data_IF_099202880469
#
_entry.id   IF_099202880469
#
_cell.length_a   1.000
_cell.length_b   1.000
_cell.length_c   1.000
_cell.angle_alpha   90.00
_cell.angle_beta   90.00
_cell.angle_gamma   90.00
#
_symmetry.space_group_name_H-M   'P 1'
#
loop_
_entity.id
_entity.type
_entity.pdbx_description
1 polymer ?
#
# COMPACT_ATOMS: atom_id res chain seq x y z
N UNK A 1 0.09 -12.02 9.51
CA UNK A 1 0.34 -12.13 11.32
C UNK A 1 -1.49 -11.34 11.20
N UNK A 2 -2.39 -11.82 12.85
CA UNK A 2 -3.88 -10.56 13.21
C UNK A 2 -2.85 -9.89 14.33
N UNK A 3 -4.06 -8.69 13.86
CA UNK A 3 -3.77 -7.55 14.84
C UNK A 3 -5.10 -7.40 15.33
N UNK A 4 -4.65 -6.72 16.43
CA UNK A 4 -6.29 -5.81 17.16
C UNK A 4 -6.36 -4.37 16.77
N UNK A 5 -7.62 -3.91 16.14
CA UNK A 5 -8.23 -2.82 16.00
C UNK A 5 -8.08 -1.87 17.17
N UNK A 6 -8.56 -2.63 18.64
CA UNK A 6 -9.09 -1.60 19.60
C UNK A 6 -7.94 -2.23 20.82
N UNK A 7 -7.04 -2.84 20.31
CA UNK A 7 -6.08 -2.62 21.45
C UNK A 7 -4.63 -2.66 20.97
N UNK A 8 -3.65 -2.64 22.24
CA UNK A 8 -2.43 -3.02 21.22
C UNK A 8 -1.70 -4.26 21.48
N UNK A 9 -2.66 -5.54 20.80
CA UNK A 9 -1.87 -6.78 20.60
C UNK A 9 -2.09 -7.09 18.99
N UNK A 10 -0.92 -7.93 18.84
CA UNK A 10 -0.51 -8.55 17.22
C UNK A 10 -0.01 -10.19 17.68
N UNK A 11 -0.19 -10.77 16.29
CA UNK A 11 0.02 -12.62 16.76
C UNK A 11 0.73 -13.17 15.29
N UNK A 12 1.68 -13.53 15.34
CA UNK A 12 1.56 -14.47 13.90
C UNK A 12 0.56 -15.67 13.93
N UNK A 13 0.00 -15.49 12.81
CA UNK A 13 -1.26 -16.96 12.83
C UNK A 13 -1.14 -17.87 11.93
N UNK A 14 0.04 -17.50 10.95
CA UNK A 14 0.86 -18.21 9.71
C UNK A 14 1.42 -18.30 8.82
N UNK A 15 2.40 -19.13 8.92
CA UNK A 15 3.54 -18.61 8.03
C UNK A 15 3.67 -20.25 6.87
N UNK A 16 4.20 -19.80 6.16
CA UNK A 16 4.49 -20.74 4.92
C UNK A 16 5.90 -20.73 4.32
N UNK A 17 6.45 -21.86 3.86
CA UNK A 17 7.58 -21.48 3.52
C UNK A 17 7.33 -22.09 2.00
N UNK A 18 7.62 -21.33 0.77
CA UNK A 18 7.26 -21.61 -0.50
C UNK A 18 8.68 -21.13 -1.33
N UNK A 19 9.10 -22.27 -2.11
CA UNK A 19 10.02 -22.47 -3.36
C UNK A 19 10.50 -21.37 -4.27
N UNK A 20 9.06 -20.37 -4.28
CA UNK A 20 8.88 -19.49 -5.57
C UNK A 20 7.70 -18.64 -4.63
N UNK A 21 7.21 -17.50 -6.37
CA UNK A 21 6.14 -16.79 -5.54
C UNK A 21 4.97 -17.91 -5.59
N UNK A 22 4.59 -17.63 -4.27
CA UNK A 22 3.22 -18.00 -4.34
C UNK A 22 1.79 -17.76 -5.51
N UNK A 23 1.04 -18.52 -6.00
CA UNK A 23 -0.17 -17.91 -6.60
C UNK A 23 -1.53 -17.41 -6.07
N UNK A 24 -1.77 -16.59 -6.53
CA UNK A 24 -2.83 -15.42 -5.92
C UNK A 24 -4.22 -16.47 -5.24
N UNK A 25 -4.70 -17.44 -6.16
CA UNK A 25 -5.53 -17.94 -5.71
C UNK A 25 -5.52 -18.74 -4.65
N UNK A 26 -4.11 -19.26 -4.04
CA UNK A 26 -3.53 -19.81 -2.75
C UNK A 26 -3.49 -18.90 -2.05
N UNK A 27 -3.39 -18.26 -1.62
CA UNK A 27 -3.18 -17.03 -1.29
C UNK A 27 -4.33 -16.47 -0.56
N UNK A 28 -5.50 -16.66 -1.89
CA UNK A 28 -6.82 -16.39 -1.66
C UNK A 28 -7.88 -17.43 -0.35
N UNK A 29 -7.15 -18.34 -0.62
CA UNK A 29 -7.50 -19.64 -0.05
C UNK A 29 -7.24 -19.88 1.68
N UNK A 30 -5.69 -19.59 1.45
CA UNK A 30 -4.83 -19.39 2.80
C UNK A 30 -5.62 -18.14 3.96
N UNK A 31 -5.90 -17.14 3.14
CA UNK A 31 -6.67 -15.57 3.73
C UNK A 31 -8.28 -16.66 4.62
N UNK A 32 -8.79 -17.19 3.67
CA UNK A 32 -10.16 -17.43 4.04
C UNK A 32 -10.36 -18.40 4.90
N UNK A 33 -9.22 -19.37 4.94
CA UNK A 33 -8.31 -20.42 5.62
C UNK A 33 -8.73 -20.12 7.06
N UNK A 34 -7.30 -18.67 7.20
CA UNK A 34 -7.54 -18.00 8.18
C UNK A 34 -8.77 -17.04 9.25
N UNK A 35 -9.54 -16.55 8.16
CA UNK A 35 -10.74 -15.49 8.75
C UNK A 35 -11.50 -16.84 9.44
N UNK A 36 -11.88 -17.96 8.72
CA UNK A 36 -12.40 -18.95 9.41
C UNK A 36 -11.96 -19.32 10.80
N UNK A 37 -10.56 -19.66 10.66
CA UNK A 37 -10.22 -20.33 12.05
C UNK A 37 -10.23 -19.35 13.50
N UNK A 38 -9.87 -18.23 12.64
CA UNK A 38 -10.15 -16.81 13.83
C UNK A 38 -11.49 -16.80 14.21
N UNK A 39 -12.14 -16.65 13.55
CA UNK A 39 -13.79 -16.68 13.71
C UNK A 39 -14.48 -17.86 14.91
N UNK A 40 -13.61 -19.00 14.83
CA UNK A 40 -13.39 -20.33 15.38
C UNK A 40 -13.70 -19.48 16.80
N UNK A 41 -12.37 -19.31 17.06
CA UNK A 41 -11.96 -19.10 18.34
C UNK A 41 -13.00 -17.85 19.03
N UNK A 42 -13.59 -17.37 18.23
CA UNK A 42 -14.36 -15.91 18.64
C UNK A 42 -14.35 -14.63 18.47
N UNK A 43 -12.51 -14.31 17.72
CA UNK A 43 -12.34 -13.53 17.33
C UNK A 43 -12.99 -13.05 15.71
N UNK A 44 -13.02 -11.73 15.54
CA UNK A 44 -13.63 -10.87 14.44
C UNK A 44 -12.17 -10.53 13.38
N UNK A 45 -12.62 -10.67 12.28
CA UNK A 45 -11.87 -9.78 11.22
C UNK A 45 -12.47 -9.15 10.37
N UNK A 46 -12.10 -8.28 10.55
CA UNK A 46 -12.92 -6.71 9.86
C UNK A 46 -11.99 -6.25 8.46
N UNK A 47 -11.01 -6.44 8.28
CA UNK A 47 -10.37 -6.38 6.87
C UNK A 47 -8.96 -7.17 6.81
N UNK A 48 -8.37 -6.86 6.06
CA UNK A 48 -6.99 -7.72 5.52
C UNK A 48 -6.25 -6.37 4.76
N UNK A 49 -4.97 -6.38 5.12
CA UNK A 49 -3.72 -5.79 4.31
C UNK A 49 -2.67 -6.30 4.05
N UNK A 50 -2.32 -6.12 2.51
CA UNK A 50 -1.73 -6.44 1.81
C UNK A 50 -0.60 -4.98 0.86
N UNK A 51 0.29 -5.41 0.30
CA UNK A 51 1.34 -4.75 -0.70
C UNK A 51 0.33 -4.71 -1.95
N UNK A 52 0.70 -4.16 -2.73
CA UNK A 52 0.28 -3.91 -4.46
C UNK A 52 0.76 -4.67 -4.88
N UNK A 53 1.67 -6.38 -4.35
CA UNK A 53 2.35 -7.25 -5.62
C UNK A 53 1.49 -7.53 -6.61
N UNK A 54 1.27 -8.01 -7.68
CA UNK A 54 0.85 -8.83 -8.66
C UNK A 54 0.15 -9.78 -8.11
N UNK A 55 0.63 -11.30 -7.09
CA UNK A 55 0.07 -12.38 -6.30
C UNK A 55 -0.93 -11.26 -5.80
N UNK A 56 -0.78 -10.71 -4.71
CA UNK A 56 -1.46 -10.02 -4.28
C UNK A 56 -2.87 -9.59 -4.88
N UNK A 57 -2.63 -8.39 -5.68
CA UNK A 57 -3.89 -8.12 -6.69
C UNK A 57 -4.65 -8.84 -7.33
N UNK A 58 -4.01 -10.01 -7.98
CA UNK A 58 -4.69 -11.43 -7.86
C UNK A 58 -5.61 -11.98 -7.31
N UNK A 59 -5.44 -12.14 -5.59
CA UNK A 59 -5.86 -12.59 -4.80
C UNK A 59 -7.31 -11.24 -4.53
N UNK A 60 -6.84 -10.44 -4.50
CA UNK A 60 -8.22 -9.38 -4.41
C UNK A 60 -9.35 -9.75 -5.69
N UNK A 61 -8.81 -9.94 -7.24
CA UNK A 61 -9.85 -10.41 -8.20
C UNK A 61 -10.64 -11.62 -7.75
N UNK A 62 -9.66 -12.41 -6.87
CA UNK A 62 -10.61 -13.80 -6.79
C UNK A 62 -11.89 -13.39 -5.59
N UNK A 63 -11.59 -12.31 -4.58
CA UNK A 63 -12.74 -12.19 -3.56
C UNK A 63 -13.38 -11.29 -4.05
N UNK A 64 -13.55 -10.93 -5.73
CA UNK A 64 -13.90 -10.06 -6.46
C UNK A 64 -13.74 -8.36 -5.89
N UNK A 65 -12.83 -7.73 -5.51
CA UNK A 65 -12.44 -6.42 -5.10
C UNK A 65 -12.09 -5.27 -6.75
N UNK A 66 -12.66 -4.88 -6.83
CA UNK A 66 -12.82 -3.78 -7.69
C UNK A 66 -12.21 -2.36 -7.49
N UNK A 67 -11.37 -2.19 -7.84
CA UNK A 67 -10.68 -0.56 -7.78
C UNK A 67 -11.06 0.48 -8.96
N UNK A 68 -11.56 0.01 -9.73
CA UNK A 68 -12.29 1.21 -10.97
C UNK A 68 -12.87 1.96 -10.36
N UNK A 69 -13.03 3.23 -10.79
CA UNK A 69 -13.19 4.56 -10.31
C UNK A 69 -15.39 4.46 -10.50
N UNK A 70 -15.49 3.68 -11.15
CA UNK A 70 -17.17 3.88 -11.42
C UNK A 70 -17.75 2.24 -10.88
N UNK A 71 -16.82 1.10 -10.24
CA UNK A 71 -17.20 -0.06 -9.94
C UNK A 71 -16.61 -0.15 -8.50
N UNK A 72 -16.24 0.64 -7.44
CA UNK A 72 -15.64 0.11 -6.43
C UNK A 72 -16.37 -0.55 -5.21
N UNK A 73 -15.50 -1.61 -5.17
CA UNK A 73 -15.74 -2.14 -4.40
C UNK A 73 -15.05 -2.83 -3.73
N UNK A 74 -14.34 -2.46 -2.42
CA UNK A 74 -13.31 -2.93 -1.30
C UNK A 74 -13.70 -4.16 -0.20
N UNK A 75 -14.86 -4.84 -0.65
CA UNK A 75 -15.25 -6.11 0.39
C UNK A 75 -14.90 -7.57 -0.24
N UNK A 76 -15.46 -8.35 0.87
CA UNK A 76 -16.17 -9.36 0.88
C UNK A 76 -16.98 -9.88 1.75
N UNK A 77 -18.08 -10.97 1.34
CA UNK A 77 -18.49 -11.54 2.40
C UNK A 77 -17.72 -12.48 3.06
N UNK A 78 -18.10 -11.98 4.52
CA UNK A 78 -17.14 -12.93 5.54
C UNK A 78 -17.66 -14.97 5.23
N UNK A 79 -16.77 -15.42 5.13
CA UNK A 79 -16.67 -17.03 4.51
C UNK A 79 -17.54 -18.06 5.60
N UNK A 80 -17.83 -17.22 6.58
CA UNK A 80 -18.71 -18.00 8.08
C UNK A 80 -19.82 -17.42 8.29
N UNK A 81 -19.89 -16.01 8.29
CA UNK A 81 -20.96 -15.09 8.33
C UNK A 81 -21.43 -13.78 7.49
N UNK A 82 -22.23 -14.95 6.35
CA UNK A 82 -22.64 -13.70 5.31
C UNK A 82 -22.89 -12.09 5.53
N UNK A 83 -23.39 -11.85 6.74
CA UNK A 83 -24.26 -10.69 7.40
C UNK A 83 -23.21 -10.05 7.44
N UNK A 84 -21.47 -10.59 7.63
CA UNK A 84 -20.24 -9.32 8.23
C UNK A 84 -19.94 -9.16 6.35
N UNK A 85 -19.22 -7.65 6.37
CA UNK A 85 -17.61 -8.01 5.07
C UNK A 85 -16.64 -7.85 6.30
N UNK A 86 -15.41 -8.45 5.35
CA UNK A 86 -14.37 -8.13 4.79
C UNK A 86 -13.46 -7.17 4.42
N UNK A 87 -13.02 -6.31 4.68
CA UNK A 87 -12.39 -4.92 3.76
C UNK A 87 -11.36 -5.39 3.56
N UNK A 88 -10.54 -4.72 2.00
CA UNK A 88 -9.52 -5.37 1.71
C UNK A 88 -8.74 -4.01 1.30
N UNK A 89 -7.65 -3.97 2.01
CA UNK A 89 -7.13 -2.45 2.41
C UNK A 89 -5.89 -2.74 1.38
N UNK A 90 -5.15 -1.80 0.59
CA UNK A 90 -3.84 -2.08 0.02
C UNK A 90 -3.18 -0.95 1.41
N UNK A 91 -1.42 -1.20 1.57
CA UNK A 91 -0.64 -0.36 2.28
C UNK A 91 -0.03 0.67 1.52
N UNK A 92 -1.03 1.49 2.36
CA UNK A 92 -0.44 3.25 1.83
C UNK A 92 0.89 3.72 1.99
N UNK A 93 1.56 3.29 2.64
CA UNK A 93 2.98 3.42 2.82
C UNK A 93 3.59 2.80 1.04
N UNK A 94 3.41 1.84 1.00
CA UNK A 94 3.77 1.57 -0.81
C UNK A 94 3.20 2.06 -1.88
N UNK A 95 1.84 2.34 -1.78
CA UNK A 95 1.24 3.34 -2.99
C UNK A 95 2.07 4.47 -2.51
N UNK A 96 2.37 5.11 -1.53
CA UNK A 96 3.00 6.48 -1.91
C UNK A 96 4.47 6.59 -2.33
N UNK A 97 5.33 5.24 -1.80
CA UNK A 97 6.14 4.82 -2.59
C UNK A 97 6.52 4.88 -4.04
N UNK A 98 5.14 4.21 -4.35
CA UNK A 98 4.81 4.06 -6.06
C UNK A 98 4.78 5.17 -6.53
N UNK A 99 4.35 5.95 -6.19
CA UNK A 99 3.68 7.49 -6.59
C UNK A 99 4.84 8.28 -6.97
N UNK A 100 5.73 8.45 -5.62
CA UNK A 100 6.69 9.15 -5.81
C UNK A 100 8.25 8.32 -6.62
N UNK A 101 8.53 6.89 -7.00
CA UNK A 101 9.10 6.31 -7.77
C UNK A 101 8.58 6.58 -9.47
N UNK A 102 7.52 6.83 -9.47
CA UNK A 102 6.78 6.74 -11.13
C UNK A 102 7.50 8.82 -11.57
N UNK A 103 6.94 9.56 -9.99
CA UNK A 103 7.87 10.65 -10.42
C UNK A 103 9.08 10.73 -11.19
N UNK A 104 10.06 10.35 -10.05
CA UNK A 104 10.72 9.98 -10.29
C UNK A 104 11.91 9.86 -10.96
N UNK A 105 10.84 8.49 -11.67
CA UNK A 105 11.56 7.88 -12.54
C UNK A 105 11.12 8.51 -14.22
N UNK A 106 10.25 8.75 -14.51
CA UNK A 106 9.72 9.34 -16.13
C UNK A 106 10.01 10.75 -15.41
N UNK A 107 10.42 11.66 -14.43
CA UNK A 107 10.18 12.64 -14.49
C UNK A 107 9.02 13.91 -14.26
N UNK A 108 8.12 13.26 -15.06
CA UNK A 108 6.82 13.89 -15.09
C UNK A 108 5.31 13.54 -14.91
N UNK A 109 4.79 14.40 -13.98
CA UNK A 109 2.75 13.06 -13.65
C UNK A 109 1.81 14.03 -13.91
N UNK A 110 0.28 13.43 -14.62
CA UNK A 110 -0.50 14.10 -15.19
C UNK A 110 -1.66 13.40 -14.75
N UNK A 111 -1.72 14.68 -13.79
CA UNK A 111 -3.32 14.55 -12.98
C UNK A 111 -4.72 14.14 -13.88
N UNK A 112 -4.56 14.98 -14.76
CA UNK A 112 -5.69 15.42 -15.72
C UNK A 112 -5.20 15.63 -17.07
N UNK A 113 -6.19 15.27 -18.55
CA UNK A 113 -5.43 15.53 -19.54
C UNK A 113 -5.49 16.73 -20.17
N UNK A 114 -6.25 17.87 -18.92
CA UNK A 114 -6.22 19.49 -19.05
C UNK A 114 -5.21 20.07 -18.40
N UNK A 115 -4.88 19.43 -17.26
CA UNK A 115 -3.65 19.77 -15.92
C UNK A 115 -2.37 20.25 -16.43
N UNK A 116 -1.53 21.28 -15.70
CA UNK A 116 -0.26 21.23 -16.08
C UNK A 116 0.23 20.30 -15.50
N UNK A 117 1.57 19.87 -15.70
CA UNK A 117 2.42 18.65 -15.29
C UNK A 117 3.09 18.63 -14.16
N UNK A 118 3.09 17.64 -13.03
CA UNK A 118 4.13 18.09 -11.97
C UNK A 118 5.15 17.67 -12.08
N UNK A 119 6.48 18.70 -12.23
CA UNK A 119 7.90 17.84 -12.62
C UNK A 119 8.42 17.45 -11.39
N UNK A 120 9.39 16.15 -11.30
CA UNK A 120 10.49 16.66 -10.47
C UNK A 120 11.08 17.20 -10.00
N UNK A 121 11.73 18.47 -11.44
CA UNK A 121 12.76 19.02 -11.31
C UNK A 121 12.20 20.27 -10.03
N UNK A 122 11.14 20.67 -9.88
CA UNK A 122 10.38 21.28 -9.09
C UNK A 122 10.97 21.71 -7.71
N UNK A 123 11.09 20.44 -7.44
CA UNK A 123 11.68 19.48 -6.04
C UNK A 123 13.35 19.98 -6.22
N UNK A 124 13.97 19.84 -7.17
CA UNK A 124 15.22 20.45 -7.15
C UNK A 124 15.50 21.95 -7.05
N UNK A 125 14.89 22.67 -7.79
CA UNK A 125 14.57 24.48 -7.89
C UNK A 125 14.17 24.82 -6.25
N UNK A 126 13.61 24.19 -5.50
CA UNK A 126 13.15 24.48 -4.10
C UNK A 126 14.53 23.97 -3.47
N UNK A 127 14.72 22.88 -3.15
CA UNK A 127 15.81 22.79 -2.62
C UNK A 127 17.21 23.62 -3.14
N UNK A 128 17.30 24.14 -4.22
CA UNK A 128 18.53 25.03 -4.53
C UNK A 128 18.65 26.09 -4.07
N UNK A 129 16.86 26.71 -4.09
CA UNK A 129 16.64 27.69 -3.34
C UNK A 129 17.07 27.99 -1.59
N UNK A 130 16.52 26.96 -1.43
CA UNK A 130 16.60 27.04 0.11
C UNK A 130 17.52 26.68 0.58
N UNK A 131 19.00 26.53 0.38
CA UNK A 131 20.23 25.87 1.02
C UNK A 131 20.99 27.45 1.14
N UNK A 132 20.74 28.02 0.16
CA UNK A 132 21.09 29.34 -0.01
C UNK A 132 20.82 30.38 1.50
N UNK A 133 19.69 29.93 1.86
CA UNK A 133 19.68 30.93 3.19
C UNK A 133 20.76 30.89 4.57
N UNK A 134 20.94 32.59 5.14
CA UNK A 134 22.14 32.23 5.74
C UNK A 134 22.16 31.87 7.12
N UNK A 135 22.94 30.99 7.63
CA UNK A 135 22.18 30.70 8.57
C UNK A 135 21.98 29.21 8.55
N UNK A 136 21.53 28.38 7.39
CA UNK A 136 21.27 27.21 7.92
C UNK A 136 19.36 27.62 8.13
N UNK A 137 18.84 28.80 8.06
CA UNK A 137 17.58 29.21 8.13
C UNK A 137 16.61 28.19 7.36
N UNK A 138 16.36 27.29 6.55
CA UNK A 138 15.74 26.57 5.83
C UNK A 138 14.60 26.76 6.01
N UNK A 139 14.10 26.93 4.84
CA UNK A 139 11.81 26.99 5.00
C UNK A 139 11.82 25.24 4.64
N UNK A 140 12.69 24.41 3.94
CA UNK A 140 11.87 23.13 3.82
C UNK A 140 13.33 21.88 4.43
N UNK A 141 13.77 22.18 5.51
CA UNK A 141 14.85 21.40 6.02
C UNK A 141 14.90 19.95 5.90
N UNK A 142 13.63 19.18 6.14
CA UNK A 142 13.15 17.75 5.82
C UNK A 142 14.02 17.59 4.49
N UNK A 143 14.23 17.95 3.34
CA UNK A 143 14.52 17.76 2.16
C UNK A 143 15.80 17.41 2.22
N UNK A 144 16.84 16.37 1.85
CA UNK A 144 18.16 16.68 1.51
C UNK A 144 18.22 16.08 -0.16
N UNK A 145 19.31 16.06 -0.64
CA UNK A 145 20.11 15.88 -1.85
C UNK A 145 19.83 14.25 -1.80
N UNK A 146 19.78 13.20 -0.70
CA UNK A 146 18.84 11.92 -0.74
C UNK A 146 17.45 11.33 -0.92
N UNK A 147 16.46 12.44 -0.95
CA UNK A 147 15.28 12.39 -1.27
C UNK A 147 14.94 13.28 -2.69
N UNK A 148 16.32 13.72 -3.33
CA UNK A 148 15.90 13.97 -4.39
C UNK A 148 16.74 13.20 -5.71
N UNK A 149 17.71 12.59 -5.17
CA UNK A 149 18.57 11.54 -5.85
C UNK A 149 18.23 10.12 -5.12
N UNK A 150 17.48 9.37 -5.84
CA UNK A 150 17.09 8.04 -5.28
C UNK A 150 17.98 7.35 -5.24
N UNK A 151 18.70 6.60 -4.75
CA UNK A 151 19.70 5.52 -4.82
C UNK A 151 18.93 4.14 -4.52
N UNK A 152 19.26 2.92 -4.99
CA UNK A 152 18.33 1.52 -5.28
C UNK A 152 18.07 1.44 -3.83
N UNK A 153 19.30 1.91 -2.68
CA UNK A 153 18.64 1.67 -1.10
C UNK A 153 17.73 1.99 -0.91
N UNK A 154 17.59 3.49 -1.24
CA UNK A 154 16.80 4.65 -0.91
C UNK A 154 14.62 4.81 -1.51
N UNK A 155 15.01 3.36 -2.50
CA UNK A 155 13.87 3.66 -3.75
C UNK A 155 12.85 2.77 -2.78
#
# INVERSE_FOLDING_TARGET
MWQSLGSNCSQTIGCFASKGEVKGVIIAQLVLKAISLIKNIGLYVDGIICDGATTNRRMWTEFGVDGTKDNLKNYFKHPIDPSRKVYVLSDFVHLFKCVRNRLHNNKYLRLHPNSKQISWDYFKVVYKEDIKHPGNLRIVPRITPQHLDLTPMAK
#
